data_IF_979142618322
#
_entry.id   IF_979142618322
#
_cell.length_a   1.000
_cell.length_b   1.000
_cell.length_c   1.000
_cell.angle_alpha   90.00
_cell.angle_beta   90.00
_cell.angle_gamma   90.00
#
_symmetry.space_group_name_H-M   'P 1'
#
loop_
_entity.id
_entity.type
_entity.pdbx_description
1 polymer ?
#
# COMPACT_ATOMS: atom_id res chain seq x y z
N UNK A 1 7.28 7.53 10.75
CA UNK A 1 6.14 7.25 9.38
C UNK A 1 6.35 5.76 8.57
N UNK A 2 5.26 5.63 8.88
CA UNK A 2 5.02 4.04 8.23
C UNK A 2 4.59 3.91 6.74
N UNK A 3 5.29 3.69 5.88
CA UNK A 3 5.34 3.38 4.21
C UNK A 3 4.57 2.49 3.45
N UNK A 4 3.60 2.21 2.56
CA UNK A 4 3.13 0.83 1.77
C UNK A 4 3.31 1.54 0.35
N UNK A 5 4.23 0.79 -0.20
CA UNK A 5 4.64 1.21 -1.34
C UNK A 5 4.42 -0.13 -2.29
N UNK A 6 4.48 -0.16 -3.67
CA UNK A 6 4.71 -0.89 -4.31
C UNK A 6 5.69 -0.56 -5.50
N UNK A 7 6.42 -2.08 -6.00
CA UNK A 7 7.48 -1.64 -7.31
C UNK A 7 7.13 -3.42 -8.30
N UNK A 8 7.21 -2.61 -9.18
CA UNK A 8 7.61 -3.58 -9.91
C UNK A 8 8.79 -4.81 -9.96
N UNK A 9 9.28 -6.18 -9.62
CA UNK A 9 10.56 -6.66 -10.20
C UNK A 9 10.31 -7.85 -11.06
N UNK A 10 11.26 -7.85 -12.13
CA UNK A 10 11.30 -9.06 -12.47
C UNK A 10 11.10 -10.44 -11.40
N UNK A 11 10.71 -11.29 -12.43
CA UNK A 11 10.89 -12.65 -11.59
C UNK A 11 12.56 -12.80 -10.95
N UNK A 12 12.54 -14.18 -9.73
CA UNK A 12 13.58 -13.97 -9.28
C UNK A 12 14.78 -14.33 -10.10
N UNK A 13 16.14 -13.34 -10.48
CA UNK A 13 17.01 -13.55 -11.56
C UNK A 13 16.48 -13.53 -12.83
N UNK A 14 15.19 -12.99 -13.22
CA UNK A 14 15.51 -12.80 -14.81
C UNK A 14 14.65 -14.51 -15.33
N UNK A 15 14.61 -15.03 -14.09
CA UNK A 15 13.92 -16.53 -14.55
C UNK A 15 12.68 -16.79 -14.41
N UNK A 16 11.28 -16.18 -14.18
CA UNK A 16 10.59 -16.23 -13.53
C UNK A 16 9.63 -14.81 -14.12
N UNK A 17 8.06 -15.20 -13.97
CA UNK A 17 7.25 -14.30 -14.46
C UNK A 17 7.33 -12.94 -13.33
N UNK A 18 6.95 -11.45 -14.14
CA UNK A 18 6.58 -10.47 -13.59
C UNK A 18 6.03 -10.36 -12.63
N UNK A 19 6.73 -10.08 -11.29
CA UNK A 19 6.23 -9.60 -10.12
C UNK A 19 5.86 -8.56 -9.76
N UNK A 20 5.00 -8.03 -8.91
CA UNK A 20 4.44 -7.18 -8.43
C UNK A 20 4.91 -7.14 -6.51
N UNK A 21 5.76 -6.13 -5.84
CA UNK A 21 5.96 -6.64 -4.56
C UNK A 21 4.95 -4.98 -4.41
N UNK A 22 4.52 -5.61 -2.75
CA UNK A 22 3.54 -4.15 -1.78
C UNK A 22 4.29 -4.76 -0.85
N UNK A 23 4.97 -3.55 -0.18
CA UNK A 23 6.17 -3.83 1.11
C UNK A 23 4.92 -2.48 1.67
N UNK A 24 5.45 -3.30 3.40
CA UNK A 24 5.11 -1.68 4.83
C UNK A 24 6.30 -1.54 4.83
N UNK A 25 7.12 -0.69 5.12
CA UNK A 25 8.52 0.23 5.27
C UNK A 25 8.35 1.10 6.75
N UNK A 26 9.44 1.08 7.17
CA UNK A 26 9.26 1.59 8.85
C UNK A 26 10.71 2.85 8.23
N UNK A 27 10.75 3.81 7.56
CA UNK A 27 11.57 4.85 7.36
C UNK A 27 12.15 5.26 8.22
N UNK A 28 11.79 5.11 9.81
CA UNK A 28 12.95 5.79 10.69
C UNK A 28 13.85 4.46 10.98
N UNK A 29 13.63 3.32 10.88
CA UNK A 29 13.91 1.97 11.25
C UNK A 29 14.86 1.52 9.67
N UNK A 30 14.60 2.02 9.20
CA UNK A 30 15.06 1.30 7.57
C UNK A 30 15.04 0.19 7.79
N UNK A 31 13.51 -0.54 7.89
CA UNK A 31 12.96 -1.74 8.13
C UNK A 31 11.71 -1.75 7.49
N UNK A 32 11.71 -3.32 6.63
CA UNK A 32 10.16 -3.77 5.78
C UNK A 32 10.24 -4.90 6.88
N UNK A 33 8.70 -3.92 7.15
CA UNK A 33 7.92 -4.71 8.14
C UNK A 33 7.10 -6.22 7.75
N UNK A 34 6.46 -6.06 6.51
CA UNK A 34 5.71 -6.86 5.58
C UNK A 34 5.75 -6.49 3.82
N UNK A 35 5.93 -7.84 3.53
CA UNK A 35 5.69 -7.72 1.83
C UNK A 35 4.99 -9.52 1.46
N UNK A 36 4.10 -8.43 0.33
CA UNK A 36 3.12 -9.32 -0.56
C UNK A 36 3.69 -9.40 -1.69
N UNK A 37 4.13 -10.55 -2.70
CA UNK A 37 3.90 -10.46 -4.05
C UNK A 37 2.62 -11.05 -4.57
N UNK A 38 2.58 -10.25 -6.33
CA UNK A 38 1.45 -10.61 -6.56
C UNK A 38 1.80 -11.07 -8.19
N UNK A 39 1.21 -11.74 -9.04
CA UNK A 39 1.71 -11.43 -10.14
C UNK A 39 1.19 -10.65 -10.86
N UNK A 40 0.06 -9.51 -10.78
CA UNK A 40 -0.22 -8.33 -11.46
C UNK A 40 0.08 -7.30 -10.00
N UNK A 41 -0.11 -5.89 -10.03
CA UNK A 41 -0.34 -4.92 -9.46
C UNK A 41 -2.22 -4.80 -8.75
N UNK A 42 -2.47 -5.31 -7.71
CA UNK A 42 -3.64 -5.92 -7.89
C UNK A 42 -4.17 -4.65 -6.19
N UNK A 43 -4.80 -4.38 -6.16
CA UNK A 43 -5.59 -3.34 -5.17
C UNK A 43 -5.73 -4.18 -3.43
N UNK A 44 -6.35 -5.40 -3.74
CA UNK A 44 -6.49 -6.18 -2.86
C UNK A 44 -4.99 -7.05 -2.43
N UNK A 45 -3.98 -6.62 -3.03
CA UNK A 45 -2.78 -7.01 -2.50
C UNK A 45 -2.41 -5.78 -1.44
N UNK A 46 -2.70 -4.84 -1.86
CA UNK A 46 -2.53 -3.86 -0.24
C UNK A 46 -3.14 -3.97 0.60
N UNK A 47 -4.67 -3.84 0.70
CA UNK A 47 -5.72 -4.50 1.85
C UNK A 47 -5.35 -5.38 1.84
N UNK A 48 -4.65 -7.04 1.86
CA UNK A 48 -3.98 -7.84 2.45
C UNK A 48 -3.25 -7.24 3.36
N UNK A 49 -1.78 -6.60 2.86
CA UNK A 49 -0.78 -6.33 3.47
C UNK A 49 -1.40 -5.01 4.31
N UNK A 50 -2.18 -4.40 4.30
CA UNK A 50 -2.14 -3.64 5.28
C UNK A 50 -3.54 -4.26 6.49
N UNK A 51 -3.70 -5.56 6.33
CA UNK A 51 -4.35 -6.17 7.54
C UNK A 51 -3.71 -6.96 7.88
N UNK A 52 -2.42 -7.63 7.40
CA UNK A 52 -1.17 -8.56 7.88
C UNK A 52 -0.65 -7.51 8.71
N UNK A 53 0.08 -6.05 8.33
CA UNK A 53 0.63 -5.08 9.08
C UNK A 53 -0.21 -5.22 10.75
N UNK A 54 -1.49 -4.57 10.80
CA UNK A 54 -2.50 -3.80 11.55
C UNK A 54 -2.51 -4.94 12.71
N UNK A 55 -2.27 -6.53 11.94
CA UNK A 55 -2.52 -7.16 12.85
C UNK A 55 -0.70 -7.44 13.75
N UNK A 56 0.28 -7.55 13.11
CA UNK A 56 1.32 -7.81 13.84
C UNK A 56 2.08 -6.60 14.18
N UNK A 57 1.42 -5.16 13.78
CA UNK A 57 2.05 -4.70 14.34
C UNK A 57 1.60 -2.91 14.86
N UNK A 58 0.08 -3.51 15.14
CA UNK A 58 -0.99 -2.36 15.76
C UNK A 58 -1.18 -1.08 14.11
N UNK A 59 -1.85 -0.34 14.51
CA UNK A 59 -2.52 0.86 13.78
C UNK A 59 -1.58 2.01 13.75
N UNK A 60 -0.98 2.03 12.39
CA UNK A 60 0.07 3.44 12.97
C UNK A 60 -0.46 5.00 12.98
N UNK A 61 0.05 5.74 13.10
CA UNK A 61 -0.47 7.37 13.37
C UNK A 61 -1.05 7.92 12.08
N UNK A 62 0.07 7.55 11.06
CA UNK A 62 -0.10 7.86 9.79
C UNK A 62 0.70 6.68 8.97
N UNK A 63 -0.11 6.45 7.92
CA UNK A 63 0.17 5.69 6.25
C UNK A 63 0.54 6.85 5.47
N UNK A 64 1.71 6.61 4.93
CA UNK A 64 2.35 7.23 3.41
C UNK A 64 2.30 5.81 2.55
N UNK A 65 1.42 6.91 1.36
CA UNK A 65 1.66 5.89 -0.42
C UNK A 65 2.24 6.61 -1.13
N UNK A 66 3.13 6.08 -1.53
CA UNK A 66 3.99 6.48 -2.81
C UNK A 66 2.74 6.16 -4.10
N UNK A 67 1.70 5.81 -3.77
CA UNK A 67 0.29 5.75 -4.99
C UNK A 67 -0.71 6.54 -4.85
N UNK A 68 -1.28 7.65 -5.50
CA UNK A 68 -1.92 8.54 -4.78
C UNK A 68 -3.67 7.24 -5.12
N UNK A 69 -3.51 6.90 -6.28
CA UNK A 69 -4.42 5.94 -6.85
C UNK A 69 -4.96 5.02 -6.07
N UNK A 70 -4.09 5.32 -4.90
CA UNK A 70 -4.81 3.42 -3.72
C UNK A 70 -5.71 4.62 -2.92
N UNK A 71 -5.76 5.94 -2.90
CA UNK A 71 -6.09 6.82 -1.72
C UNK A 71 -7.60 7.25 -2.72
N UNK A 72 -6.90 7.61 -3.72
CA UNK A 72 -8.48 8.75 -4.54
C UNK A 72 -8.40 7.85 -5.60
N UNK A 73 -9.95 8.29 -6.32
CA UNK A 73 -10.30 8.20 -7.48
C UNK A 73 -10.22 8.69 -8.25
N UNK A 74 -9.06 8.57 -9.59
CA UNK A 74 -8.84 9.22 -10.92
C UNK A 74 -9.85 9.22 -12.51
N UNK A 75 -11.01 9.04 -11.92
CA UNK A 75 -12.00 9.11 -12.59
C UNK A 75 -12.91 10.75 -12.49
N UNK A 76 -12.66 11.42 -13.29
CA UNK A 76 -13.60 12.94 -13.45
C UNK A 76 -15.10 12.76 -12.76
N UNK A 77 -15.64 11.79 -13.33
CA UNK A 77 -16.78 10.98 -12.63
C UNK A 77 -17.10 11.12 -11.44
N UNK A 78 -16.29 10.57 -10.55
CA UNK A 78 -16.11 10.57 -9.30
C UNK A 78 -14.92 10.91 -9.11
N UNK A 79 -14.57 12.33 -8.71
CA UNK A 79 -13.83 13.17 -8.68
C UNK A 79 -14.22 13.36 -7.24
N UNK A 80 -13.03 13.36 -6.36
CA UNK A 80 -13.54 13.78 -4.91
C UNK A 80 -14.31 12.21 -4.02
N UNK A 81 -14.70 11.47 -5.09
CA UNK A 81 -14.66 9.89 -4.00
C UNK A 81 -13.58 9.52 -3.59
N UNK A 82 -13.58 8.75 -2.27
CA UNK A 82 -12.70 7.95 -1.57
C UNK A 82 -13.02 6.60 -1.91
N UNK A 83 -11.38 5.84 -2.27
CA UNK A 83 -11.24 4.29 -2.49
C UNK A 83 -11.73 3.94 -1.55
N UNK A 84 -12.43 2.40 -1.31
CA UNK A 84 -12.63 1.97 0.07
C UNK A 84 -11.54 1.32 0.29
N UNK A 85 -10.20 1.85 0.32
CA UNK A 85 -8.93 1.72 0.89
C UNK A 85 -8.91 2.81 1.87
N UNK A 86 -8.91 4.13 1.26
CA UNK A 86 -9.11 5.95 2.24
C UNK A 86 -10.01 5.20 3.15
N UNK A 87 -11.41 5.13 3.15
CA UNK A 87 -12.14 4.92 3.87
C UNK A 87 -11.81 3.99 4.98
N UNK A 88 -11.19 3.21 4.79
CA UNK A 88 -10.85 1.94 6.11
C UNK A 88 -9.48 2.78 6.76
N UNK A 89 -8.70 3.28 6.04
CA UNK A 89 -8.17 4.52 6.84
C UNK A 89 -8.52 5.25 7.16
N UNK A 90 -9.62 6.16 7.15
CA UNK A 90 -10.39 7.26 7.93
C UNK A 90 -10.84 6.04 9.25
N UNK A 91 -11.52 5.10 8.99
CA UNK A 91 -12.19 4.75 9.68
C UNK A 91 -11.28 4.02 11.08
N UNK A 92 -10.88 3.76 10.50
CA UNK A 92 -9.59 3.43 11.15
C UNK A 92 -8.43 3.93 12.24
N UNK A 93 -8.85 5.55 11.65
CA UNK A 93 -8.12 7.03 12.16
C UNK A 93 -6.81 6.70 11.95
N UNK A 94 -6.47 6.32 11.03
CA UNK A 94 -4.92 6.30 10.57
C UNK A 94 -5.05 7.41 9.43
N UNK A 95 -3.88 8.45 9.31
CA UNK A 95 -4.34 9.36 8.15
C UNK A 95 -3.52 9.03 7.20
N UNK A 96 -3.95 9.24 6.02
CA UNK A 96 -2.90 8.83 4.67
C UNK A 96 -2.60 10.22 4.47
N UNK A 97 -1.43 9.81 3.70
CA UNK A 97 -0.40 10.87 3.27
C UNK A 97 -0.06 10.29 1.45
N UNK A 98 -0.46 10.85 0.40
CA UNK A 98 0.17 10.39 -0.56
C UNK A 98 0.95 10.90 -1.57
N UNK A 99 2.46 10.78 -2.57
CA UNK A 99 3.02 11.50 -3.41
C UNK A 99 1.23 12.26 -4.05
N UNK A 100 1.91 13.65 -4.69
CA UNK A 100 0.93 14.07 -5.39
C UNK A 100 1.22 13.41 -6.96
#
# INVERSE_FOLDING_TARGET
MTEIDGSAHHGFKGRGDYLHAARVHRRRLQRTDDLKLCRRRDHQAYVRLLIDYLIQHGRPVVLYSDRHSIVSINLLEHEGEMTQFNRALKTLDIKPISAP
#
